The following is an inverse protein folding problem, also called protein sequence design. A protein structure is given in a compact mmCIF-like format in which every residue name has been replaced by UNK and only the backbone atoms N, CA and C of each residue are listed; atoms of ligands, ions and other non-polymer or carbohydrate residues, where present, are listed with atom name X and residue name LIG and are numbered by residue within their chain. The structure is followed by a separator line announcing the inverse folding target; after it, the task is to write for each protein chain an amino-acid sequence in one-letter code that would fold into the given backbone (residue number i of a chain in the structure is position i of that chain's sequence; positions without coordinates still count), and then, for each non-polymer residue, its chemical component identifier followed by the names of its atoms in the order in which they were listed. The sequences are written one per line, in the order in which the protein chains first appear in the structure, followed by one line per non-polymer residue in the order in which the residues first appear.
data_IF_449070981983
#
_entry.id   IF_449070981983
#
_cell.length_a   1.000
_cell.length_b   1.000
_cell.length_c   1.000
_cell.angle_alpha   90.00
_cell.angle_beta   90.00
_cell.angle_gamma   90.00
#
_symmetry.space_group_name_H-M   'P 1'
#
loop_
_entity.id
_entity.type
_entity.pdbx_description
1 polymer ?
#
# COMPACT_ATOMS: atom_id res chain seq x y z
N UNK A 1 -1.55 21.34 8.06
CA UNK A 1 -0.83 19.95 7.89
C UNK A 1 -0.89 19.49 9.23
N UNK A 2 -0.53 18.04 9.59
CA UNK A 2 -0.48 17.10 10.01
C UNK A 2 1.21 17.33 10.74
N UNK A 3 1.49 17.89 12.33
CA UNK A 3 2.70 17.65 12.35
C UNK A 3 4.03 16.65 11.94
N UNK A 4 4.76 16.74 11.73
CA UNK A 4 5.77 15.39 11.88
C UNK A 4 5.73 14.52 12.67
N UNK A 5 5.29 13.23 12.29
CA UNK A 5 5.82 12.46 13.72
C UNK A 5 6.98 11.98 13.45
N UNK A 6 7.45 11.57 14.71
CA UNK A 6 8.61 11.05 15.07
C UNK A 6 8.24 9.59 14.54
N UNK A 7 8.99 8.87 13.57
CA UNK A 7 9.20 7.13 13.59
C UNK A 7 10.37 6.49 14.29
N UNK A 8 9.83 6.21 15.60
CA UNK A 8 11.13 5.30 16.25
C UNK A 8 11.68 4.35 15.85
N UNK A 9 12.68 4.33 16.11
CA UNK A 9 13.42 2.88 15.22
C UNK A 9 12.96 1.70 15.06
N UNK A 10 12.34 1.20 16.55
CA UNK A 10 11.26 -0.01 17.14
C UNK A 10 10.39 -0.22 16.32
N UNK A 11 9.78 0.57 15.69
CA UNK A 11 8.42 0.89 14.81
C UNK A 11 8.65 -0.30 13.80
N UNK A 12 9.42 -0.18 13.14
CA UNK A 12 9.37 -1.26 11.83
C UNK A 12 11.08 -1.34 11.75
N UNK A 13 11.24 -2.33 10.89
CA UNK A 13 12.43 -3.12 10.63
C UNK A 13 13.54 -2.46 9.38
N UNK A 14 14.50 -1.95 9.73
CA UNK A 14 15.83 -1.16 9.28
C UNK A 14 16.18 -2.15 8.03
N UNK A 15 15.97 -1.83 6.87
CA UNK A 15 16.56 -2.03 5.84
C UNK A 15 17.31 -0.94 5.24
N UNK A 16 18.30 -1.22 4.91
CA UNK A 16 19.08 -0.29 4.39
C UNK A 16 18.66 -0.38 2.39
N UNK A 17 19.28 0.67 1.60
CA UNK A 17 19.16 1.00 0.57
C UNK A 17 19.53 0.32 -0.48
N UNK A 18 21.02 -0.48 -0.08
CA UNK A 18 21.40 -1.99 -0.34
C UNK A 18 20.93 -3.04 -0.97
N UNK A 19 19.81 -3.69 0.71
CA UNK A 19 19.29 -4.64 0.82
C UNK A 19 18.16 -4.56 0.31
N UNK A 20 17.36 -3.49 0.02
CA UNK A 20 16.56 -3.36 -0.42
C UNK A 20 16.21 -3.63 -1.95
N UNK A 21 17.41 -3.10 -2.88
CA UNK A 21 18.05 -3.19 -4.21
C UNK A 21 18.31 -4.80 -4.81
N UNK A 22 19.27 -5.40 -3.31
CA UNK A 22 19.32 -6.75 -3.47
C UNK A 22 18.43 -7.53 -3.60
N UNK A 23 17.41 -7.29 -2.90
CA UNK A 23 16.34 -8.12 -3.11
C UNK A 23 15.25 -7.66 -3.44
N UNK A 24 15.39 -6.95 -4.47
CA UNK A 24 14.37 -6.29 -5.49
C UNK A 24 13.03 -6.31 -4.83
N UNK A 25 12.94 -5.58 -4.21
CA UNK A 25 11.53 -5.22 -3.19
C UNK A 25 11.24 -4.37 -3.98
N UNK A 26 11.25 -3.17 -4.39
CA UNK A 26 10.34 -2.61 -5.67
C UNK A 26 10.67 -2.28 -6.70
N UNK A 27 11.61 -2.45 -6.92
CA UNK A 27 12.23 -2.85 -8.78
C UNK A 27 13.72 -3.97 -8.61
N UNK A 28 13.75 -4.32 -9.73
CA UNK A 28 14.63 -5.57 -10.07
C UNK A 28 16.12 -4.82 -10.31
N UNK A 29 17.20 -5.35 -10.65
CA UNK A 29 18.76 -5.07 -10.66
C UNK A 29 18.42 -3.93 -11.92
N UNK A 30 18.15 -4.26 -13.13
CA UNK A 30 17.66 -2.82 -14.17
C UNK A 30 16.86 -1.92 -13.87
N UNK A 31 16.48 -1.22 -12.61
CA UNK A 31 15.70 -0.31 -12.16
C UNK A 31 14.14 -0.95 -12.84
N UNK A 32 13.62 -1.28 -13.56
CA UNK A 32 12.22 -2.01 -13.67
C UNK A 32 11.47 -2.58 -12.27
N UNK A 33 10.16 -2.09 -12.43
CA UNK A 33 9.28 -3.01 -11.59
C UNK A 33 8.53 -4.43 -11.36
N UNK A 34 8.61 -4.32 -13.38
CA UNK A 34 8.75 -5.89 -13.75
C UNK A 34 10.01 -6.84 -12.85
N UNK A 35 9.33 -7.58 -12.41
CA UNK A 35 10.28 -8.64 -12.11
C UNK A 35 10.71 -9.02 -10.40
N UNK A 36 10.08 -7.44 -9.93
CA UNK A 36 10.39 -7.40 -8.14
C UNK A 36 9.83 -8.30 -7.76
N UNK A 37 9.87 -8.20 -6.09
CA UNK A 37 8.81 -8.84 -5.49
C UNK A 37 7.80 -8.03 -5.50
N UNK A 38 7.44 -6.96 -4.94
CA UNK A 38 6.19 -5.54 -5.08
C UNK A 38 5.13 -6.04 -6.74
N UNK A 39 6.13 -6.40 -7.82
CA UNK A 39 5.28 -6.36 -9.28
C UNK A 39 4.52 -7.61 -8.58
N UNK A 40 5.30 -9.05 -8.66
CA UNK A 40 4.67 -10.11 -8.07
C UNK A 40 3.23 -9.89 -7.15
N UNK A 41 3.51 -9.81 -6.20
CA UNK A 41 2.54 -9.51 -5.11
C UNK A 41 1.16 -8.57 -5.27
N UNK A 42 1.51 -7.43 -6.00
CA UNK A 42 0.71 -6.15 -6.03
C UNK A 42 -0.60 -6.18 -6.87
N UNK A 43 -1.55 -6.62 -6.03
CA UNK A 43 -3.33 -7.18 -6.71
C UNK A 43 -3.52 -6.15 -5.88
N UNK A 44 -2.97 -4.77 -5.57
CA UNK A 44 -4.28 -3.75 -5.45
C UNK A 44 -5.29 -3.57 -7.12
N UNK A 45 -6.15 -2.28 -6.31
CA UNK A 45 -7.19 -1.90 -7.50
C UNK A 45 -6.94 -0.35 -7.37
N UNK A 46 -6.16 0.04 -6.69
CA UNK A 46 -6.27 1.31 -6.08
C UNK A 46 -4.92 2.25 -6.41
N UNK A 47 -4.39 3.18 -6.72
CA UNK A 47 -3.48 4.08 -6.75
C UNK A 47 -2.70 4.26 -5.18
N UNK A 48 -3.67 4.37 -4.51
CA UNK A 48 -3.61 4.75 -3.15
C UNK A 48 -3.31 3.49 -2.09
N UNK A 49 -3.51 2.18 -2.80
CA UNK A 49 -3.48 1.06 -2.37
C UNK A 49 -1.92 0.44 -2.60
N UNK A 50 -1.83 0.51 -4.39
CA UNK A 50 -0.46 0.27 -4.44
C UNK A 50 0.83 0.99 -3.69
N UNK A 51 0.39 2.48 -3.66
CA UNK A 51 1.23 3.06 -2.60
C UNK A 51 1.94 2.70 -1.80
N UNK A 52 0.72 2.76 -0.85
CA UNK A 52 0.77 1.59 0.87
C UNK A 52 1.21 0.37 0.97
N UNK A 53 0.94 -0.34 -0.42
CA UNK A 53 1.67 -1.53 -0.17
C UNK A 53 3.40 -1.63 -0.31
N UNK A 54 3.61 -0.52 -1.50
CA UNK A 54 5.48 -0.47 -1.81
C UNK A 54 6.58 0.25 -0.65
N UNK A 55 5.60 1.04 0.62
CA UNK A 55 6.06 1.97 1.38
C UNK A 55 5.86 0.86 2.65
N UNK A 56 5.01 -0.42 2.61
CA UNK A 56 4.69 -1.08 3.44
C UNK A 56 6.02 -2.32 3.61
N UNK A 57 6.13 -2.56 2.22
CA UNK A 57 7.16 -3.59 2.05
C UNK A 57 8.61 -2.98 2.05
N UNK A 58 8.99 -1.57 1.53
CA UNK A 58 10.37 -0.75 1.81
C UNK A 58 10.67 -0.54 3.83
N UNK A 59 9.97 -0.56 4.27
CA UNK A 59 9.43 -0.30 5.56
C UNK A 59 9.28 -1.90 6.43
N UNK A 60 8.92 -2.70 6.85
CA UNK A 60 8.19 -3.81 7.38
C UNK A 60 7.87 -2.95 9.02
N UNK A 61 6.96 -3.93 9.20
CA UNK A 61 6.40 -3.76 11.06
C UNK A 61 7.29 -4.49 12.09
N UNK A 62 7.73 -3.72 13.02
CA UNK A 62 8.43 -4.32 14.32
C UNK A 62 8.10 -4.85 15.45
N UNK A 63 6.38 -4.21 15.37
CA UNK A 63 5.70 -4.42 16.30
C UNK A 63 4.52 -5.57 15.84
N UNK A 64 4.63 -6.67 17.09
CA UNK A 64 3.87 -7.67 17.08
C UNK A 64 2.39 -7.13 16.95
N UNK A 65 2.10 -7.30 17.68
CA UNK A 65 0.59 -6.30 18.06
C UNK A 65 -0.18 -5.83 16.58
N UNK A 66 0.96 -4.90 16.03
CA UNK A 66 0.55 -4.37 14.27
C UNK A 66 0.82 -5.48 13.03
N UNK A 67 1.08 -6.30 13.63
CA UNK A 67 1.13 -7.49 12.66
C UNK A 67 0.37 -8.34 12.55
N UNK A 68 0.22 -8.51 14.18
CA UNK A 68 -1.35 -9.57 14.44
C UNK A 68 -2.85 -9.08 13.48
N UNK A 69 -2.74 -7.35 13.86
CA UNK A 69 -3.73 -6.75 13.57
C UNK A 69 -4.01 -6.63 11.82
N UNK A 70 -2.75 -6.57 10.93
CA UNK A 70 -2.93 -7.00 9.70
C UNK A 70 -3.12 -8.74 9.36
N UNK A 71 -2.48 -9.00 10.03
CA UNK A 71 -2.76 -10.70 9.36
C UNK A 71 -3.97 -11.14 10.18
N UNK A 72 -4.76 -10.37 10.80
CA UNK A 72 -6.31 -11.18 11.54
C UNK A 72 -7.49 -10.53 10.05
N UNK A 73 -6.92 -8.91 9.50
CA UNK A 73 -7.78 -8.23 8.87
C UNK A 73 -7.65 -9.01 7.53
N UNK A 74 -6.29 -9.33 6.76
CA UNK A 74 -5.45 -10.84 6.00
C UNK A 74 -6.70 -11.54 5.99
N UNK A 75 -6.47 -12.45 6.96
CA UNK A 75 -7.18 -13.67 6.96
C UNK A 75 -8.92 -13.65 7.42
N UNK A 76 -9.65 -12.92 7.44
CA UNK A 76 -10.68 -12.33 6.92
C UNK A 76 -10.74 -12.68 5.51
N UNK A 77 -10.15 -11.93 4.87
CA UNK A 77 -10.39 -11.44 3.52
C UNK A 77 -9.66 -13.31 2.62
N UNK A 78 -8.57 -13.77 3.42
CA UNK A 78 -8.23 -14.89 2.56
C UNK A 78 -8.83 -16.26 2.78
N UNK A 79 -10.08 -16.40 3.23
CA UNK A 79 -11.10 -17.43 3.34
C UNK A 79 -11.56 -18.09 2.05
N UNK A 80 -11.72 -19.27 1.95
CA UNK A 80 -11.74 -19.95 0.78
C UNK A 80 -13.11 -20.17 0.58
N UNK A 81 -14.67 -19.89 1.36
CA UNK A 81 -15.62 -19.68 1.80
C UNK A 81 -16.20 -18.40 -0.01
N UNK A 82 -17.67 -19.22 -0.30
CA UNK A 82 -18.23 -18.32 -1.49
C UNK A 82 -18.74 -17.27 -0.89
N UNK A 83 -18.86 -17.08 0.05
CA UNK A 83 -19.36 -15.61 0.50
C UNK A 83 -18.27 -14.97 0.98
N UNK A 84 -16.83 -15.39 1.54
CA UNK A 84 -16.15 -14.71 1.54
C UNK A 84 -15.15 -13.76 0.34
N UNK A 85 -15.18 -14.90 -0.90
CA UNK A 85 -14.80 -14.65 -2.04
C UNK A 85 -16.12 -13.14 -2.83
N UNK A 86 -16.96 -13.61 -2.71
CA UNK A 86 -18.01 -12.88 -3.00
C UNK A 86 -18.18 -11.53 -2.38
N UNK A 87 -17.68 -11.03 -0.94
CA UNK A 87 -17.23 -9.99 -0.14
C UNK A 87 -16.25 -9.51 -0.65
N UNK A 88 -14.81 -10.29 -0.86
CA UNK A 88 -13.92 -9.80 -1.48
C UNK A 88 -13.99 -9.06 -2.53
N UNK A 89 -14.71 -9.72 -3.56
CA UNK A 89 -14.87 -9.16 -4.85
C UNK A 89 -15.82 -7.70 -5.21
N UNK A 90 -16.72 -7.74 -4.11
CA UNK A 90 -17.72 -6.90 -4.25
C UNK A 90 -17.38 -5.48 -3.43
N UNK A 91 -15.95 -5.73 -2.81
CA UNK A 91 -15.22 -4.62 -2.30
C UNK A 91 -14.50 -4.28 -2.78
N UNK A 92 -13.66 -5.06 -3.59
CA UNK A 92 -12.70 -4.37 -5.15
C UNK A 92 -13.42 -3.59 -5.88
N UNK A 93 -14.81 -4.06 -6.32
CA UNK A 93 -15.40 -3.67 -7.43
C UNK A 93 -15.79 -1.90 -7.06
N UNK A 94 -16.19 -1.83 -5.39
CA UNK A 94 -16.25 -0.65 -5.30
C UNK A 94 -15.30 0.50 -4.94
N UNK A 95 -13.87 -0.28 -4.27
CA UNK A 95 -12.59 0.04 -4.48
C UNK A 95 -11.84 0.99 -5.82
N UNK A 96 -12.15 0.39 -7.24
CA UNK A 96 -11.68 0.49 -8.36
C UNK A 96 -12.66 1.65 -8.84
N UNK A 97 -13.46 2.41 -8.41
CA UNK A 97 -14.42 3.49 -8.69
C UNK A 97 -13.68 4.08 -8.12
N UNK A 98 -13.09 4.07 -6.69
CA UNK A 98 -12.90 5.23 -6.16
C UNK A 98 -11.50 6.01 -6.79
N UNK A 99 -11.74 7.40 -6.38
CA UNK A 99 -10.48 8.02 -7.23
C UNK A 99 -9.46 8.48 -5.76
N UNK A 100 -8.16 8.57 -6.70
CA UNK A 100 -6.97 9.24 -6.10
C UNK A 100 -7.19 10.33 -5.09
N UNK A 101 -8.07 9.94 -3.70
CA UNK A 101 -8.23 11.26 -3.10
C UNK A 101 -7.09 11.79 -2.22
N UNK A 102 -6.12 10.71 -2.15
CA UNK A 102 -4.53 11.91 -1.32
C UNK A 102 -3.72 12.65 -2.02
N UNK A 103 -4.22 12.27 -3.45
CA UNK A 103 -3.41 13.32 -4.53
C UNK A 103 -4.68 14.25 -4.85
N UNK A 104 -5.80 13.99 -5.08
CA UNK A 104 -7.32 15.45 -4.67
C UNK A 104 -7.14 16.49 -3.92
N UNK A 105 -7.28 15.92 -2.78
CA UNK A 105 -6.73 16.96 -1.41
C UNK A 105 -5.54 17.33 -1.36
N UNK A 106 -4.63 16.94 -1.75
CA UNK A 106 -2.98 17.65 -1.94
C UNK A 106 -2.98 18.80 -3.35
N UNK A 107 -3.18 18.53 -4.17
CA UNK A 107 -3.57 19.42 -5.47
C UNK A 107 -4.75 20.69 -4.63
N UNK A 108 -5.99 20.46 -4.07
CA UNK A 108 -6.45 21.07 -3.85
C UNK A 108 -6.32 22.14 -2.65
N UNK A 109 -5.35 21.68 -1.56
CA UNK A 109 -4.40 22.55 -0.30
C UNK A 109 -3.71 23.32 -1.22
N UNK A 110 -2.85 23.15 -2.49
CA UNK A 110 -2.01 23.68 -3.49
C UNK A 110 -2.85 24.90 -4.17
N UNK A 111 -4.45 24.83 -4.08
CA UNK A 111 -5.09 25.58 -5.04
C UNK A 111 -5.07 25.20 -6.62
N UNK A 112 -4.21 24.29 -6.98
CA UNK A 112 -4.04 23.12 -8.07
C UNK A 112 -5.00 22.17 -8.56
N UNK A 113 -6.07 22.22 -7.94
CA UNK A 113 -7.26 21.25 -8.20
C UNK A 113 -7.74 21.76 -9.77
N UNK A 114 -8.00 20.47 -10.05
CA UNK A 114 -8.94 20.36 -11.83
C UNK A 114 -10.39 19.88 -11.60
N UNK A 115 -11.21 19.82 -12.27
CA UNK A 115 -12.51 19.73 -12.35
C UNK A 115 -12.42 18.10 -12.36
N UNK A 116 -11.52 16.95 -12.37
CA UNK A 116 -11.36 15.75 -12.58
C UNK A 116 -11.44 15.71 -10.74
N UNK A 117 -10.93 16.55 -10.15
CA UNK A 117 -10.62 16.32 -8.54
C UNK A 117 -11.60 16.73 -7.73
N UNK A 118 -12.73 17.08 -8.14
CA UNK A 118 -13.92 17.21 -7.60
C UNK A 118 -15.18 16.47 -8.01
N UNK A 119 -15.05 15.52 -9.12
CA UNK A 119 -15.91 14.59 -9.79
C UNK A 119 -15.79 13.24 -9.25
#
# INVERSE_FOLDING_TARGET
LKPPRLMLADDRMRIDAATCQNLEILQNKTGEKKGSLFAAIDKNVTGPGARMLSQRLAAPLAQKDAIEGRLDAISFYAGQGAETSKTREAKRLILKQTPDMARALGRLSLERCGPRDLA
#
